data_IF_119633697903
#
_entry.id   IF_119633697903
#
_cell.length_a   1.000
_cell.length_b   1.000
_cell.length_c   1.000
_cell.angle_alpha   90.00
_cell.angle_beta   90.00
_cell.angle_gamma   90.00
#
_symmetry.space_group_name_H-M   'P 1'
#
loop_
_entity.id
_entity.type
_entity.pdbx_description
1 polymer ?
#
# COMPACT_ATOMS: atom_id res chain seq x y z
N UNK A 1 -1.40 -12.61 14.11
CA UNK A 1 -0.35 -12.32 12.74
C UNK A 1 0.82 -12.32 13.24
N UNK A 2 1.47 -12.88 12.21
CA UNK A 2 2.82 -13.33 12.16
C UNK A 2 3.47 -12.18 12.23
N UNK A 3 4.64 -11.77 13.04
CA UNK A 3 5.68 -10.39 12.72
C UNK A 3 6.72 -10.79 11.80
N UNK A 4 7.15 -10.32 11.69
CA UNK A 4 8.36 -9.69 10.60
C UNK A 4 9.82 -10.60 10.77
N UNK A 5 10.24 -11.13 11.96
CA UNK A 5 11.25 -11.69 12.74
C UNK A 5 10.52 -13.14 12.17
N UNK A 6 8.98 -13.60 12.30
CA UNK A 6 8.92 -14.97 12.25
C UNK A 6 8.50 -15.38 10.49
N UNK A 7 8.12 -14.44 10.08
CA UNK A 7 7.83 -14.05 8.28
C UNK A 7 9.60 -14.63 7.54
N UNK A 8 10.58 -14.15 7.81
CA UNK A 8 11.62 -14.09 7.60
C UNK A 8 12.24 -15.56 7.90
N UNK A 9 12.25 -15.99 9.08
CA UNK A 9 12.53 -17.21 9.51
C UNK A 9 11.56 -18.62 8.71
N UNK A 10 10.74 -18.56 8.45
CA UNK A 10 9.45 -19.20 7.32
C UNK A 10 10.27 -19.23 6.07
N UNK A 11 10.53 -18.33 5.75
CA UNK A 11 11.20 -17.48 4.43
C UNK A 11 12.57 -18.50 3.99
N UNK A 12 13.68 -18.44 5.00
CA UNK A 12 14.65 -18.83 5.00
C UNK A 12 14.44 -20.32 5.08
N UNK A 13 13.73 -21.22 5.89
CA UNK A 13 13.08 -22.64 6.03
C UNK A 13 12.79 -22.89 4.67
N UNK A 14 12.37 -22.24 3.71
CA UNK A 14 11.60 -22.53 2.64
C UNK A 14 12.72 -22.55 1.77
N UNK A 15 13.81 -21.90 1.56
CA UNK A 15 15.48 -22.06 0.53
C UNK A 15 16.12 -22.68 1.24
N UNK A 16 16.35 -22.85 2.69
CA UNK A 16 17.27 -23.66 3.07
C UNK A 16 17.13 -24.70 3.85
N UNK A 17 16.83 -25.79 3.53
CA UNK A 17 16.23 -26.89 4.31
C UNK A 17 17.39 -27.67 5.09
N UNK A 18 18.92 -27.27 4.24
CA UNK A 18 20.47 -27.72 4.87
C UNK A 18 21.02 -26.59 6.11
N UNK A 19 21.53 -27.20 7.03
CA UNK A 19 22.30 -25.97 7.83
C UNK A 19 23.29 -25.20 7.32
N UNK A 20 22.77 -23.88 7.15
CA UNK A 20 23.79 -22.71 7.05
C UNK A 20 24.88 -22.85 8.69
N UNK A 21 26.01 -22.41 7.89
CA UNK A 21 26.98 -22.30 9.46
C UNK A 21 26.92 -20.74 9.82
N UNK A 22 27.25 -20.91 11.06
CA UNK A 22 26.67 -19.23 11.67
C UNK A 22 26.81 -17.91 10.97
N UNK A 23 28.19 -18.14 10.23
CA UNK A 23 28.74 -16.95 9.92
C UNK A 23 28.01 -16.55 8.51
N UNK A 24 27.76 -17.66 8.03
CA UNK A 24 26.73 -17.03 6.56
C UNK A 24 25.37 -16.49 6.86
N UNK A 25 25.02 -17.58 8.19
CA UNK A 25 23.38 -16.70 8.43
C UNK A 25 23.26 -15.34 8.63
N UNK A 26 24.43 -14.48 9.24
CA UNK A 26 23.59 -13.07 8.81
C UNK A 26 23.62 -12.16 7.54
N UNK A 27 24.41 -12.21 6.95
CA UNK A 27 24.53 -11.75 5.33
C UNK A 27 23.13 -12.62 4.58
N UNK A 28 22.72 -14.10 4.98
CA UNK A 28 21.48 -14.75 4.16
C UNK A 28 20.26 -14.08 4.74
N UNK A 29 20.48 -13.29 6.37
CA UNK A 29 18.97 -12.86 7.13
C UNK A 29 18.96 -11.63 6.35
N UNK A 30 20.11 -11.06 6.07
CA UNK A 30 19.53 -9.52 5.03
C UNK A 30 18.92 -9.73 3.64
N UNK A 31 19.89 -10.56 3.55
CA UNK A 31 19.04 -10.95 1.52
C UNK A 31 17.50 -11.32 2.28
N UNK A 32 17.03 -12.28 2.79
CA UNK A 32 16.09 -12.34 3.03
C UNK A 32 15.19 -11.72 4.07
N UNK A 33 15.50 -10.63 4.68
CA UNK A 33 15.13 -9.16 5.26
C UNK A 33 14.36 -8.33 4.07
N UNK A 34 15.66 -8.01 2.68
CA UNK A 34 15.39 -7.60 2.23
C UNK A 34 14.04 -7.61 0.72
N UNK A 35 14.53 -8.98 0.33
CA UNK A 35 13.25 -10.22 -0.18
C UNK A 35 11.80 -10.41 0.22
N UNK A 36 11.63 -10.07 1.49
CA UNK A 36 10.26 -9.85 2.24
C UNK A 36 9.78 -8.56 1.79
N UNK A 37 10.74 -7.58 2.25
CA UNK A 37 10.18 -6.19 2.11
C UNK A 37 9.87 -6.00 0.66
N UNK A 38 10.79 -6.53 -0.28
CA UNK A 38 10.05 -6.25 -1.85
C UNK A 38 9.01 -6.96 -2.26
N UNK A 39 9.04 -7.94 -1.93
CA UNK A 39 7.54 -8.54 -1.77
C UNK A 39 6.40 -8.44 -1.20
N UNK A 40 6.14 -7.25 -0.03
CA UNK A 40 5.49 -6.58 0.57
C UNK A 40 4.84 -5.33 -0.01
N UNK A 41 5.96 -4.75 -0.47
CA UNK A 41 5.78 -3.58 -1.18
C UNK A 41 5.06 -3.65 -2.61
N UNK A 42 5.58 -5.09 -3.27
CA UNK A 42 5.07 -5.31 -5.02
C UNK A 42 3.46 -5.72 -4.57
N UNK A 43 2.76 -6.84 -3.55
CA UNK A 43 2.02 -7.02 -3.29
C UNK A 43 0.80 -6.05 -3.12
N UNK A 44 1.46 -4.63 -2.20
CA UNK A 44 0.47 -3.59 -2.26
C UNK A 44 0.51 -2.81 -3.32
N UNK A 45 1.32 -3.11 -3.84
CA UNK A 45 1.30 -2.22 -5.33
C UNK A 45 0.61 -2.35 -6.46
N UNK A 46 0.58 -4.14 -6.51
CA UNK A 46 -0.65 -4.65 -7.47
C UNK A 46 -2.28 -3.95 -7.74
N UNK A 47 -2.33 -3.88 -6.40
CA UNK A 47 -4.32 -3.20 -6.29
C UNK A 47 -4.13 -2.52 -5.03
N UNK A 48 -5.20 -1.88 -5.22
CA UNK A 48 -5.98 -1.11 -4.13
C UNK A 48 -6.89 -1.93 -3.19
N UNK A 49 -6.30 -2.59 -2.24
CA UNK A 49 -7.34 -3.26 -1.48
C UNK A 49 -8.14 -2.72 -1.13
N UNK A 50 -9.42 -3.27 -0.87
CA UNK A 50 -10.66 -2.52 -0.31
C UNK A 50 -10.53 -2.53 1.32
N UNK A 51 -9.73 -3.03 2.00
CA UNK A 51 -9.22 -3.35 3.53
C UNK A 51 -8.57 -1.95 3.89
N UNK A 52 -7.33 -1.30 2.76
CA UNK A 52 -7.02 -0.46 3.03
C UNK A 52 -7.49 0.99 2.61
N UNK A 53 -8.77 1.25 2.58
CA UNK A 53 -9.84 2.44 1.63
C UNK A 53 -9.77 2.76 3.08
N UNK A 54 -9.73 3.94 3.23
CA UNK A 54 -9.86 4.70 4.91
C UNK A 54 -10.82 5.67 4.28
N UNK A 55 -11.38 6.39 5.79
CA UNK A 55 -12.02 7.81 5.59
C UNK A 55 -11.31 8.94 6.58
N UNK A 56 -11.62 9.80 5.86
CA UNK A 56 -11.04 10.67 6.29
C UNK A 56 -11.48 11.66 6.90
N UNK A 57 -11.72 12.60 7.48
CA UNK A 57 -12.08 14.33 7.50
C UNK A 57 -11.11 15.53 7.99
N UNK A 58 -12.17 16.55 7.67
CA UNK A 58 -11.48 17.89 8.09
C UNK A 58 -11.83 19.36 7.89
N UNK A 59 -12.07 20.28 8.60
CA UNK A 59 -12.48 21.50 8.29
C UNK A 59 -11.70 22.70 8.15
N UNK A 60 -11.47 23.55 7.28
CA UNK A 60 -10.29 24.52 7.04
C UNK A 60 -10.93 25.33 6.46
N UNK A 61 -10.68 26.74 6.63
CA UNK A 61 -10.41 27.43 5.47
C UNK A 61 -9.09 27.79 4.65
N UNK A 62 -8.57 27.12 4.66
CA UNK A 62 -7.04 27.34 4.15
C UNK A 62 -7.19 26.44 2.97
N UNK A 63 -6.44 27.27 1.91
CA UNK A 63 -6.48 26.46 0.59
C UNK A 63 -5.89 25.67 0.35
N UNK A 64 -4.76 25.18 1.11
CA UNK A 64 -3.99 23.51 1.56
C UNK A 64 -3.91 22.69 2.89
N UNK A 65 -3.68 21.78 2.69
CA UNK A 65 -3.69 20.66 4.14
C UNK A 65 -2.62 19.73 3.95
N UNK A 66 -1.73 19.39 4.61
CA UNK A 66 -1.21 17.89 4.43
C UNK A 66 -2.23 16.82 4.47
N UNK A 67 -1.60 16.23 3.22
CA UNK A 67 -2.39 14.84 2.59
C UNK A 67 -2.18 13.63 3.48
N UNK A 68 -3.19 13.00 3.63
CA UNK A 68 -3.08 11.69 4.52
C UNK A 68 -2.23 10.98 3.57
N UNK A 69 -1.89 9.84 4.79
CA UNK A 69 -1.05 8.63 4.50
C UNK A 69 -1.01 8.00 3.22
N UNK A 70 -1.08 8.31 2.08
CA UNK A 70 -2.37 7.68 0.77
C UNK A 70 -2.84 8.59 0.10
N UNK A 71 -2.98 8.24 -1.13
CA UNK A 71 -3.96 8.56 -2.45
C UNK A 71 -5.25 9.16 -2.07
N UNK A 72 -5.77 10.36 -2.57
CA UNK A 72 -7.20 10.68 -2.20
C UNK A 72 -7.99 9.85 -3.34
N UNK A 73 -8.62 9.39 -3.22
CA UNK A 73 -9.92 8.95 -4.03
C UNK A 73 -10.60 9.56 -4.71
N UNK A 74 -11.12 10.20 -3.71
CA UNK A 74 -12.52 10.83 -3.55
C UNK A 74 -12.57 11.74 -2.58
N UNK A 75 -13.31 13.03 -2.47
CA UNK A 75 -13.50 14.30 -1.39
C UNK A 75 -15.03 14.68 -1.75
N UNK A 76 -15.41 15.10 -1.18
CA UNK A 76 -16.45 15.90 -0.53
C UNK A 76 -17.01 16.35 0.19
N UNK A 77 -17.89 17.53 0.33
CA UNK A 77 -18.77 18.05 1.53
C UNK A 77 -20.11 17.52 2.22
N UNK A 78 -20.10 17.32 3.54
CA UNK A 78 -21.22 16.84 3.80
C UNK A 78 -22.91 17.18 3.70
N UNK A 79 -22.87 18.56 2.91
CA UNK A 79 -24.50 18.86 2.38
C UNK A 79 -24.75 18.33 1.13
N UNK A 80 -24.77 17.55 0.82
CA UNK A 80 -25.34 16.47 -0.17
C UNK A 80 -24.18 16.42 -1.24
N UNK A 81 -24.01 18.06 -1.74
CA UNK A 81 -23.82 18.83 -2.74
C UNK A 81 -22.17 18.20 -3.47
N UNK A 82 -22.12 17.61 -4.98
CA UNK A 82 -20.91 17.03 -5.32
C UNK A 82 -19.62 16.84 -4.82
N UNK A 83 -19.27 15.23 -5.18
CA UNK A 83 -17.23 15.15 -4.87
C UNK A 83 -17.12 16.23 -5.91
N UNK A 84 -16.40 16.63 -5.16
CA UNK A 84 -14.63 17.88 -5.54
C UNK A 84 -14.38 16.81 -6.87
N UNK A 85 -13.96 17.75 -8.09
CA UNK A 85 -13.36 17.04 -9.15
C UNK A 85 -11.41 17.05 -9.08
N UNK A 86 -11.32 15.60 -9.24
CA UNK A 86 -9.43 15.59 -8.88
C UNK A 86 -9.17 16.01 -9.91
N UNK A 87 -8.13 17.09 -9.97
CA UNK A 87 -7.30 17.33 -11.29
C UNK A 87 -5.76 16.86 -11.20
N UNK A 88 -5.02 17.04 -12.12
CA UNK A 88 -3.61 16.97 -12.24
C UNK A 88 -2.91 18.02 -11.49
N UNK A 89 -1.74 18.08 -11.13
CA UNK A 89 -0.58 18.65 -10.18
C UNK A 89 -0.40 20.15 -11.56
N UNK A 90 -0.10 19.98 -12.71
CA UNK A 90 0.20 20.73 -13.66
C UNK A 90 -1.15 21.66 -14.18
N UNK A 91 -2.02 21.00 -14.21
CA UNK A 91 -3.41 21.92 -14.54
C UNK A 91 -3.71 22.47 -12.78
N UNK A 92 -3.64 22.13 -12.17
CA UNK A 92 -4.07 23.26 -10.73
C UNK A 92 -2.50 24.60 -10.93
N UNK A 93 -1.73 24.49 -11.27
CA UNK A 93 -0.71 25.53 -11.80
C UNK A 93 -1.21 26.53 -12.48
N UNK A 94 -2.34 26.07 -13.27
CA UNK A 94 -3.09 26.82 -14.74
C UNK A 94 -4.24 27.80 -13.69
N UNK A 95 -4.22 27.32 -12.44
CA UNK A 95 -5.45 28.34 -12.07
C UNK A 95 -4.99 29.46 -11.37
N UNK A 96 -5.84 30.63 -11.28
CA UNK A 96 -6.24 32.11 -10.85
C UNK A 96 -6.10 31.97 -8.95
N UNK A 97 -5.07 31.57 -8.55
CA UNK A 97 -5.02 31.22 -7.23
C UNK A 97 -5.68 32.46 -6.23
N UNK A 98 -5.82 33.80 -6.94
CA UNK A 98 -6.39 34.80 -5.98
C UNK A 98 -8.14 34.19 -6.10
N UNK A 99 -8.74 33.62 -6.26
CA UNK A 99 -10.07 33.38 -6.80
C UNK A 99 -10.22 32.34 -5.20
N UNK A 100 -11.67 33.49 -5.06
CA UNK A 100 -11.86 32.91 -3.45
C UNK A 100 -13.53 32.23 -3.65
N UNK A 101 -14.24 31.04 -2.94
CA UNK A 101 -15.00 30.92 -3.04
C UNK A 101 -15.36 29.62 -2.53
N UNK A 102 -16.38 28.53 -2.71
CA UNK A 102 -16.65 27.17 -2.56
C UNK A 102 -15.85 26.49 -3.29
N UNK A 103 -14.82 25.16 -2.87
CA UNK A 103 -13.98 24.78 -3.41
C UNK A 103 -14.68 24.12 -4.35
N UNK A 104 -14.53 23.66 -5.70
CA UNK A 104 -15.05 22.72 -6.39
C UNK A 104 -14.24 21.50 -7.35
N UNK A 105 -12.85 21.81 -6.90
CA UNK A 105 -11.28 20.90 -7.37
C UNK A 105 -10.75 21.02 -6.14
N UNK A 106 -9.70 19.62 -6.70
CA UNK A 106 -8.63 19.61 -5.80
C UNK A 106 -7.20 18.83 -6.80
N UNK A 107 -6.31 18.92 -5.75
CA UNK A 107 -5.03 18.06 -6.55
C UNK A 107 -4.34 17.63 -5.28
N UNK A 108 -3.22 16.93 -5.63
CA UNK A 108 -2.23 16.58 -4.44
C UNK A 108 -0.77 17.25 -4.94
N UNK A 109 -0.07 18.05 -4.06
CA UNK A 109 1.49 17.93 -5.14
C UNK A 109 2.27 17.36 -3.96
N UNK A 110 3.37 17.17 -4.15
CA UNK A 110 4.54 16.93 -3.48
C UNK A 110 5.82 17.53 -3.07
N UNK A 111 5.88 18.44 -1.70
CA UNK A 111 6.61 19.56 -1.24
C UNK A 111 7.54 18.69 -0.59
N UNK A 112 8.65 19.26 0.21
CA UNK A 112 9.83 19.23 0.82
C UNK A 112 9.10 18.38 1.95
N UNK A 113 8.09 19.00 2.97
CA UNK A 113 7.52 18.31 3.95
C UNK A 113 6.49 17.34 3.76
N UNK A 114 6.17 16.57 2.72
CA UNK A 114 5.51 15.62 2.15
C UNK A 114 4.32 16.15 1.15
N UNK A 115 3.53 15.52 1.03
CA UNK A 115 2.49 15.10 0.01
C UNK A 115 1.06 16.38 0.89
N UNK A 116 0.94 17.66 -0.39
CA UNK A 116 0.14 18.91 0.30
C UNK A 116 -1.58 18.49 -0.62
N UNK A 117 -2.32 18.95 -0.36
CA UNK A 117 -3.91 18.58 -0.99
C UNK A 117 -4.43 20.30 -1.57
N UNK A 118 -4.43 20.87 -2.36
CA UNK A 118 -5.12 21.85 -2.33
C UNK A 118 -5.78 21.81 -2.89
N UNK A 119 -7.02 23.12 -2.42
CA UNK A 119 -8.12 23.04 -2.85
C UNK A 119 -8.70 24.73 -3.89
N UNK A 120 -9.35 24.48 -4.58
CA UNK A 120 -9.87 25.34 -5.71
C UNK A 120 -11.24 25.54 -5.86
N UNK A 121 -12.34 26.74 -5.89
CA UNK A 121 -11.41 28.26 -5.48
C UNK A 121 -10.69 28.32 -3.89
N UNK A 122 -10.02 29.30 -3.07
CA UNK A 122 -9.70 29.42 -2.37
C UNK A 122 -10.68 29.17 -1.87
N UNK A 123 -10.97 28.81 -0.34
CA UNK A 123 -12.15 28.61 0.64
C UNK A 123 -12.67 29.94 1.23
N UNK A 124 -13.66 30.88 1.03
CA UNK A 124 -14.06 31.96 1.49
C UNK A 124 -14.51 31.78 2.97
N UNK A 125 -14.83 30.91 3.43
CA UNK A 125 -15.29 30.54 4.86
C UNK A 125 -14.64 29.08 5.29
N UNK A 126 -14.69 28.72 6.50
CA UNK A 126 -14.58 27.23 7.01
C UNK A 126 -15.64 26.32 6.12
N UNK A 127 -15.08 25.42 5.63
CA UNK A 127 -15.96 24.14 4.55
C UNK A 127 -15.43 22.87 5.74
N UNK A 128 -16.18 21.89 6.13
CA UNK A 128 -15.90 20.59 6.66
C UNK A 128 -15.71 19.74 5.04
N UNK A 129 -14.87 18.79 4.71
CA UNK A 129 -14.22 18.03 3.89
C UNK A 129 -14.31 16.84 4.55
N UNK A 130 -14.99 15.57 3.78
CA UNK A 130 -14.86 14.42 4.29
C UNK A 130 -14.21 13.58 2.27
N UNK A 131 -13.08 12.74 2.98
CA UNK A 131 -12.98 12.06 1.75
C UNK A 131 -12.12 10.48 2.27
N UNK A 132 -11.98 9.59 1.20
CA UNK A 132 -11.36 8.20 0.86
C UNK A 132 -9.98 8.54 0.50
N UNK A 133 -9.63 7.93 0.84
CA UNK A 133 -8.03 7.25 0.51
C UNK A 133 -7.40 5.83 1.01
N UNK A 134 -6.69 5.34 -0.25
CA UNK A 134 -6.11 4.54 -0.07
C UNK A 134 -4.64 4.60 0.36
N UNK A 135 -4.78 3.87 1.44
CA UNK A 135 -3.71 3.89 2.55
C UNK A 135 -2.20 3.49 1.74
N UNK A 136 -1.40 3.78 1.93
CA UNK A 136 0.11 3.84 1.89
C UNK A 136 0.93 2.53 2.77
N UNK A 137 0.49 2.87 4.17
CA UNK A 137 1.11 1.82 4.96
C UNK A 137 0.94 0.32 4.68
N UNK A 138 1.94 -0.13 4.74
CA UNK A 138 2.07 -1.26 4.54
C UNK A 138 1.90 -2.34 5.66
N UNK A 139 2.65 -2.18 6.85
CA UNK A 139 3.02 -2.68 8.06
C UNK A 139 2.13 -2.15 9.29
N UNK A 140 2.52 -2.66 10.49
CA UNK A 140 2.59 -1.71 11.73
C UNK A 140 3.14 -2.54 12.69
N UNK A 141 3.89 -1.21 13.54
CA UNK A 141 4.38 -1.86 14.94
C UNK A 141 4.10 -3.04 15.91
N UNK A 142 4.55 -2.99 16.71
CA UNK A 142 4.09 -3.30 17.59
C UNK A 142 2.90 -2.76 18.90
N UNK A 143 3.23 -1.84 18.59
CA UNK A 143 1.80 -0.71 19.31
C UNK A 143 0.69 0.11 18.32
N UNK A 144 0.58 -0.95 17.32
CA UNK A 144 -0.10 -0.63 16.26
C UNK A 144 0.06 0.93 15.39
N UNK A 145 1.02 1.57 15.39
CA UNK A 145 1.15 2.35 14.40
C UNK A 145 1.81 1.99 12.98
N UNK A 146 1.16 2.66 11.87
CA UNK A 146 1.22 2.08 10.80
C UNK A 146 2.42 2.27 10.39
N UNK A 147 3.29 2.17 9.41
CA UNK A 147 5.15 2.00 8.54
C UNK A 147 4.37 1.95 7.51
N UNK A 148 5.25 2.75 6.41
CA UNK A 148 5.53 2.15 5.12
C UNK A 148 5.93 0.21 5.04
N UNK A 149 6.42 0.21 5.40
CA UNK A 149 6.89 -1.35 5.50
C UNK A 149 7.37 -1.81 6.31
N UNK A 150 7.70 -3.14 6.49
CA UNK A 150 7.84 -3.95 7.37
C UNK A 150 10.07 -3.38 7.62
N UNK A 151 10.32 -2.75 8.77
CA UNK A 151 11.77 -2.43 9.33
C UNK A 151 12.21 -3.16 10.26
N UNK A 152 11.27 -3.20 11.32
CA UNK A 152 11.96 -4.02 12.78
C UNK A 152 11.39 -4.99 13.08
N UNK A 153 11.79 -6.08 13.87
CA UNK A 153 11.56 -7.71 13.81
C UNK A 153 10.26 -7.83 13.64
N UNK A 154 9.59 -6.70 15.12
CA UNK A 154 8.21 -6.94 15.43
C UNK A 154 6.74 -6.43 14.86
N UNK A 155 7.58 -5.44 13.34
CA UNK A 155 6.17 -5.08 12.41
C UNK A 155 5.71 -6.27 12.13
N UNK A 156 4.62 -6.25 11.81
CA UNK A 156 3.57 -6.75 11.24
C UNK A 156 2.85 -6.44 10.11
N UNK A 157 2.22 -7.05 8.75
CA UNK A 157 2.39 -7.29 8.14
C UNK A 157 0.36 -6.03 7.78
N UNK A 158 0.06 -4.49 7.49
CA UNK A 158 -0.95 -3.79 7.96
C UNK A 158 -2.39 -4.63 6.81
N UNK A 159 -2.50 -5.71 7.46
CA UNK A 159 -3.77 -6.51 6.84
C UNK A 159 -4.79 -6.56 7.46
N UNK A 160 -5.95 -6.66 8.14
CA UNK A 160 -7.28 -6.72 8.25
C UNK A 160 -6.67 -8.29 9.74
N UNK A 161 -7.34 -7.79 10.46
CA UNK A 161 -7.77 -9.49 11.72
C UNK A 161 -8.19 -10.21 10.47
N UNK A 162 -8.25 -10.98 9.51
CA UNK A 162 -8.99 -11.89 9.07
C UNK A 162 -7.92 -13.42 8.89
N UNK A 163 -8.51 -14.70 9.47
CA UNK A 163 -7.37 -15.51 8.87
C UNK A 163 -7.19 -15.65 7.62
N UNK A 164 -8.50 -15.94 7.15
CA UNK A 164 -8.36 -16.32 5.32
C UNK A 164 -7.49 -15.33 4.55
N UNK A 165 -7.73 -13.70 4.79
CA UNK A 165 -7.07 -13.32 4.07
C UNK A 165 -5.59 -13.52 4.57
N UNK A 166 -5.45 -13.22 5.80
CA UNK A 166 -3.88 -13.34 6.52
C UNK A 166 -3.14 -14.52 6.10
N UNK A 167 -3.99 -15.98 5.96
CA UNK A 167 -3.01 -17.29 5.47
C UNK A 167 -2.75 -16.77 3.71
N UNK A 168 -3.28 -16.16 2.67
CA UNK A 168 -3.43 -16.21 1.53
C UNK A 168 -2.45 -15.18 0.95
N UNK A 169 -2.68 -13.89 2.17
CA UNK A 169 -1.42 -12.79 1.74
C UNK A 169 -0.41 -13.58 2.25
N UNK A 170 -0.06 -13.90 3.12
CA UNK A 170 1.53 -15.00 3.38
C UNK A 170 1.74 -16.00 2.58
N UNK A 171 0.79 -16.69 2.07
CA UNK A 171 1.16 -16.96 0.96
C UNK A 171 1.87 -16.49 -0.37
N UNK A 172 1.25 -15.65 -0.38
CA UNK A 172 1.18 -14.42 -1.55
C UNK A 172 3.04 -14.11 -1.06
N UNK A 173 3.22 -13.48 0.42
CA UNK A 173 4.45 -13.30 0.61
C UNK A 173 5.64 -13.82 0.46
N UNK A 174 5.57 -14.95 0.87
CA UNK A 174 6.10 -16.40 0.92
C UNK A 174 6.86 -16.68 -0.18
N UNK A 175 5.88 -16.76 -1.17
CA UNK A 175 6.37 -17.45 -2.76
C UNK A 175 6.66 -15.92 -3.48
N UNK A 176 6.75 -14.73 -3.36
CA UNK A 176 7.14 -13.83 -4.55
C UNK A 176 8.12 -13.46 -3.14
N UNK A 177 8.82 -13.88 -1.61
CA UNK A 177 10.13 -13.62 -1.29
C UNK A 177 11.22 -14.53 -1.89
N UNK A 178 10.53 -15.95 -1.98
CA UNK A 178 10.88 -16.73 -3.30
C UNK A 178 11.73 -16.58 -4.29
N UNK A 179 10.97 -15.92 -5.11
CA UNK A 179 10.78 -15.37 -6.18
C UNK A 179 11.82 -14.59 -6.32
N UNK A 180 11.81 -13.23 -5.59
CA UNK A 180 13.29 -12.01 -5.40
C UNK A 180 14.62 -13.13 -4.77
N UNK A 181 14.35 -14.33 -4.22
CA UNK A 181 15.49 -14.77 -3.59
C UNK A 181 16.54 -15.66 -4.62
N UNK A 182 15.89 -16.04 -5.59
CA UNK A 182 16.16 -16.92 -6.73
C UNK A 182 17.08 -16.23 -7.81
N UNK A 183 16.18 -15.17 -7.66
CA UNK A 183 16.70 -13.72 -8.96
C UNK A 183 17.01 -14.49 -10.43
N UNK A 184 17.46 -15.30 -10.50
CA UNK A 184 17.45 -16.29 -12.03
C UNK A 184 16.34 -16.84 -12.58
N UNK A 185 15.96 -16.16 -13.56
CA UNK A 185 14.28 -16.69 -14.22
C UNK A 185 14.64 -18.27 -15.05
N UNK A 186 16.41 -18.66 -15.32
CA UNK A 186 16.43 -19.91 -15.95
C UNK A 186 16.61 -20.86 -14.48
N UNK A 187 16.61 -20.59 -13.55
CA UNK A 187 16.66 -21.21 -12.44
C UNK A 187 15.13 -22.31 -12.70
N UNK A 188 15.32 -23.58 -12.00
CA UNK A 188 14.20 -24.25 -11.91
C UNK A 188 13.47 -24.35 -11.32
N UNK A 189 13.44 -23.84 -9.91
CA UNK A 189 12.35 -23.32 -9.00
C UNK A 189 11.90 -21.97 -9.28
N UNK A 190 12.67 -21.13 -10.26
CA UNK A 190 11.79 -19.85 -10.39
C UNK A 190 10.15 -19.82 -10.86
N UNK A 191 10.15 -20.70 -12.14
CA UNK A 191 8.72 -20.85 -12.10
C UNK A 191 7.75 -21.27 -11.85
N UNK A 192 8.22 -22.76 -10.65
CA UNK A 192 7.04 -23.33 -9.60
C UNK A 192 6.30 -21.86 -8.53
N UNK A 193 7.62 -21.46 -7.93
CA UNK A 193 7.29 -20.11 -7.18
C UNK A 193 6.46 -19.50 -7.43
N UNK A 194 6.60 -18.60 -9.10
CA UNK A 194 6.28 -17.82 -9.90
C UNK A 194 4.51 -18.15 -10.53
N UNK A 195 4.02 -19.25 -10.69
CA UNK A 195 3.03 -19.75 -10.45
C UNK A 195 2.55 -19.70 -9.58
N UNK A 196 3.07 -20.60 -8.29
CA UNK A 196 2.23 -20.46 -6.91
C UNK A 196 1.84 -19.16 -6.40
N UNK A 197 2.71 -18.18 -6.74
CA UNK A 197 2.01 -16.88 -6.41
C UNK A 197 1.41 -16.12 -7.33
N UNK A 198 1.32 -16.65 -8.37
CA UNK A 198 -0.25 -15.94 -9.18
C UNK A 198 -1.22 -16.91 -8.76
N UNK A 199 -1.46 -18.08 -8.36
CA UNK A 199 -2.49 -18.91 -7.72
C UNK A 199 -3.17 -18.08 -6.16
N UNK A 200 -1.84 -17.99 -5.52
CA UNK A 200 -1.94 -17.02 -4.23
C UNK A 200 -2.82 -15.88 -4.42
N UNK A 201 -2.35 -15.01 -5.20
CA UNK A 201 -2.58 -14.12 -5.86
C UNK A 201 -4.52 -13.62 -6.05
N UNK A 202 -4.32 -15.07 -6.97
CA UNK A 202 -6.10 -14.73 -7.82
C UNK A 202 -6.88 -15.39 -6.64
N UNK A 203 -6.36 -16.08 -5.31
CA UNK A 203 -7.57 -16.54 -4.40
C UNK A 203 -7.62 -15.41 -3.73
N UNK A 204 -6.55 -14.45 -3.51
CA UNK A 204 -6.34 -13.58 -2.26
C UNK A 204 -7.16 -12.38 -2.74
N UNK A 205 -7.11 -12.02 -4.10
CA UNK A 205 -8.30 -11.18 -4.87
C UNK A 205 -9.59 -11.50 -4.50
N UNK A 206 -10.22 -12.84 -4.74
CA UNK A 206 -11.29 -13.76 -4.74
C UNK A 206 -11.91 -12.90 -3.46
N UNK A 207 -11.17 -13.18 -1.91
CA UNK A 207 -11.65 -13.21 -0.67
C UNK A 207 -11.56 -11.81 -0.81
N UNK A 208 -10.52 -10.85 -0.83
CA UNK A 208 -10.84 -9.88 -1.09
C UNK A 208 -11.90 -8.44 -1.58
N UNK A 209 -12.62 -9.67 -2.60
CA UNK A 209 -14.01 -9.25 -3.37
C UNK A 209 -13.34 -8.39 -4.18
N UNK A 210 -12.38 -8.26 -4.73
CA UNK A 210 -11.93 -7.66 -5.93
C UNK A 210 -12.28 -8.49 -7.03
N UNK A 211 -12.95 -8.00 -7.87
CA UNK A 211 -13.18 -8.09 -9.57
C UNK A 211 -12.21 -8.21 -10.15
N UNK A 212 -12.13 -9.82 -10.58
CA UNK A 212 -10.75 -9.41 -11.53
C UNK A 212 -11.32 -9.00 -13.07
N UNK A 213 -10.21 -8.45 -13.13
CA UNK A 213 -10.28 -7.81 -15.21
C UNK A 213 -10.53 -9.24 -15.97
N UNK A 214 -11.77 -9.47 -16.88
CA UNK A 214 -11.67 -10.55 -17.64
C UNK A 214 -10.10 -10.76 -18.56
N UNK A 215 -9.57 -12.07 -18.61
CA UNK A 215 -8.97 -12.17 -19.01
C UNK A 215 -8.85 -11.99 -20.43
N UNK A 216 -8.70 -11.48 -20.98
CA UNK A 216 -7.86 -11.87 -22.50
C UNK A 216 -7.19 -13.34 -23.07
N UNK A 217 -8.32 -13.36 -23.48
CA UNK A 217 -7.92 -14.69 -24.16
C UNK A 217 -7.78 -14.85 -25.42
N UNK A 218 -6.22 -14.37 -25.69
CA UNK A 218 -5.41 -14.17 -26.53
C UNK A 218 -5.03 -15.52 -27.29
#
# INVERSE_FOLDING_TARGET
MRNFQQIVKDVSNLKWSTVVLEEAFAEVEDNVKLAVRQANSYIFGLKDFPFRIKKGGLTTKENAFPAPNGDILQMWMPDGSRYLQKIAPEDGDLLDMSKTGRPELYWADFGDNGAVVHLWPAPDREYSFFYRYANNMKARDAAGNEKFNLEDLDDVVNIPDNPAIEDLFMHCLYTKSMVYLIADETDENYQPYEREFREAWYNLLDIAGIKRAPKLVI
#
